data_IF_044957605917
#
_entry.id   IF_044957605917
#
_cell.length_a   1.000
_cell.length_b   1.000
_cell.length_c   1.000
_cell.angle_alpha   90.00
_cell.angle_beta   90.00
_cell.angle_gamma   90.00
#
_symmetry.space_group_name_H-M   'P 1'
#
loop_
_entity.id
_entity.type
_entity.pdbx_description
1 polymer ?
#
# COMPACT_ATOMS: atom_id res chain seq x y z
N UNK A 1 -9.65 24.77 4.33
CA UNK A 1 -10.93 25.37 4.39
C UNK A 1 -10.71 26.78 3.73
N UNK A 2 -11.39 26.95 2.45
CA UNK A 2 -11.35 28.05 1.52
C UNK A 2 -12.09 28.55 1.91
N UNK A 3 -11.82 29.98 2.18
CA UNK A 3 -13.06 31.07 2.55
C UNK A 3 -12.67 32.05 1.06
N UNK A 4 -13.47 31.92 0.65
CA UNK A 4 -13.74 32.58 -0.94
C UNK A 4 -15.10 33.65 -0.45
N UNK A 5 -14.61 34.81 -1.03
CA UNK A 5 -15.21 35.94 -0.66
C UNK A 5 -15.60 36.63 -2.79
N UNK A 6 -17.14 36.20 -2.95
CA UNK A 6 -16.83 35.85 -4.11
C UNK A 6 -17.04 37.38 -5.37
N UNK A 7 -17.52 38.07 -4.62
CA UNK A 7 -17.76 39.60 -5.17
C UNK A 7 -15.83 40.39 -5.33
N UNK A 8 -15.28 40.08 -4.38
CA UNK A 8 -13.83 40.87 -4.39
C UNK A 8 -12.46 39.85 -5.14
N UNK A 9 -12.64 39.08 -5.17
CA UNK A 9 -12.43 37.73 -5.63
C UNK A 9 -10.83 37.11 -5.15
N UNK A 10 -11.01 37.13 -3.25
CA UNK A 10 -10.22 37.42 -2.09
C UNK A 10 -10.52 35.55 -1.87
N UNK A 11 -9.32 34.97 -1.71
CA UNK A 11 -9.45 33.27 -1.46
C UNK A 11 -8.64 33.27 -0.28
N UNK A 12 -9.14 33.28 1.00
CA UNK A 12 -8.38 33.07 2.29
C UNK A 12 -8.42 31.42 2.47
N UNK A 13 -6.88 30.66 2.96
CA UNK A 13 -6.78 29.57 2.99
C UNK A 13 -6.72 29.13 4.48
N UNK A 14 -7.25 28.79 4.87
CA UNK A 14 -7.16 27.68 6.69
C UNK A 14 -7.02 26.30 6.78
N UNK A 15 -5.81 25.69 7.42
CA UNK A 15 -6.15 24.42 7.64
C UNK A 15 -6.70 23.89 8.02
N UNK A 16 -7.73 23.44 7.84
CA UNK A 16 -8.94 22.88 8.76
C UNK A 16 -8.40 21.44 9.67
N UNK A 17 -7.52 20.89 9.45
CA UNK A 17 -6.76 20.18 10.44
C UNK A 17 -5.08 20.29 10.04
N UNK A 18 -4.42 20.29 11.41
CA UNK A 18 -3.00 20.33 11.22
C UNK A 18 -2.93 18.75 11.92
N UNK A 19 -2.39 17.60 11.25
CA UNK A 19 -2.26 16.58 11.72
C UNK A 19 -0.53 16.11 12.18
N UNK A 20 -0.35 16.68 13.34
CA UNK A 20 1.10 16.42 14.00
C UNK A 20 1.49 15.27 14.45
N UNK A 21 2.37 14.46 14.49
CA UNK A 21 2.93 13.76 14.84
C UNK A 21 3.75 14.45 15.98
N UNK A 22 3.08 14.56 17.30
CA UNK A 22 4.49 14.58 18.42
C UNK A 22 4.61 13.63 19.13
N UNK A 23 6.30 13.52 18.76
CA UNK A 23 6.86 12.62 19.41
C UNK A 23 7.37 12.55 20.63
N UNK A 24 6.52 12.37 21.83
CA UNK A 24 6.61 12.05 23.28
C UNK A 24 5.90 13.23 23.98
N UNK A 25 4.46 13.93 23.27
CA UNK A 25 3.84 14.89 24.01
C UNK A 25 2.41 14.57 24.96
N UNK A 26 2.25 13.10 24.84
CA UNK A 26 1.48 12.53 25.66
C UNK A 26 2.39 11.49 26.91
N UNK A 27 1.53 11.77 27.76
CA UNK A 27 2.67 10.93 28.99
C UNK A 27 2.89 9.47 28.14
N UNK A 28 4.14 8.68 28.95
CA UNK A 28 4.14 7.79 29.02
C UNK A 28 3.22 6.62 28.90
N UNK A 29 2.58 5.99 28.25
CA UNK A 29 1.45 5.28 28.01
C UNK A 29 2.72 3.54 27.91
N UNK A 30 2.04 2.54 28.71
CA UNK A 30 2.71 0.96 28.61
C UNK A 30 1.82 0.77 27.04
N UNK A 31 2.93 -0.05 26.60
CA UNK A 31 2.99 -0.84 25.13
C UNK A 31 1.70 -1.54 25.30
N UNK A 32 1.01 -2.16 26.76
CA UNK A 32 0.32 -2.96 26.33
C UNK A 32 -1.44 -2.03 26.14
N UNK A 33 -1.67 -0.78 27.16
CA UNK A 33 -2.44 0.39 27.49
C UNK A 33 -2.73 0.43 25.29
N UNK A 34 -1.38 0.68 25.05
CA UNK A 34 -1.01 1.55 23.62
C UNK A 34 -2.03 1.03 22.55
N UNK A 35 -1.59 -0.70 22.46
CA UNK A 35 -1.97 -1.77 22.18
C UNK A 35 -3.62 -2.04 22.09
N UNK A 36 -4.19 -2.07 22.80
CA UNK A 36 -5.65 -2.30 23.21
C UNK A 36 -5.98 -1.03 22.88
N UNK A 37 -5.50 0.67 22.87
CA UNK A 37 -6.23 1.84 23.10
C UNK A 37 -6.12 1.54 20.81
N UNK A 38 -5.10 1.23 20.23
CA UNK A 38 -5.01 1.23 18.86
C UNK A 38 -6.29 -0.01 18.15
N UNK A 39 -6.22 -1.54 19.32
CA UNK A 39 -6.99 -2.24 18.81
C UNK A 39 -8.30 -1.31 18.36
N UNK A 40 -8.95 -0.77 19.45
CA UNK A 40 -10.01 -0.32 19.87
C UNK A 40 -10.46 1.05 18.67
N UNK A 41 -9.66 1.39 18.39
CA UNK A 41 -9.29 2.42 17.37
C UNK A 41 -9.99 1.83 15.91
N UNK A 42 -8.71 0.78 15.65
CA UNK A 42 -8.98 0.20 13.98
C UNK A 42 -10.13 -0.54 14.36
N UNK A 43 -10.65 -1.54 15.26
CA UNK A 43 -12.41 -1.61 15.44
C UNK A 43 -13.24 -0.89 14.89
N UNK A 44 -13.16 0.49 15.49
CA UNK A 44 -14.18 1.36 14.86
C UNK A 44 -13.73 1.69 13.87
N UNK A 45 -12.80 2.29 13.49
CA UNK A 45 -12.60 2.59 11.79
C UNK A 45 -12.80 1.50 10.81
N UNK A 46 -12.98 0.32 11.25
CA UNK A 46 -13.50 -0.51 10.24
C UNK A 46 -15.00 -0.75 10.32
N UNK A 47 -15.49 -0.75 11.54
CA UNK A 47 -16.83 -0.68 11.25
C UNK A 47 -17.95 0.54 10.58
N UNK A 48 -17.39 1.68 11.07
CA UNK A 48 -17.49 2.50 10.93
C UNK A 48 -17.62 3.02 8.92
N UNK A 49 -16.51 2.06 8.26
CA UNK A 49 -16.77 1.87 6.82
C UNK A 49 -17.37 0.41 6.37
N UNK A 50 -18.06 -0.65 7.15
CA UNK A 50 -18.91 -1.33 7.01
C UNK A 50 -20.65 -1.09 6.60
N UNK A 51 -20.91 0.47 7.41
CA UNK A 51 -21.73 0.77 6.79
C UNK A 51 -22.04 1.17 5.72
N UNK A 52 -22.92 0.73 4.92
CA UNK A 52 -22.97 0.74 3.28
C UNK A 52 -24.33 0.08 2.92
N UNK A 53 -24.98 0.68 2.72
CA UNK A 53 -26.15 -0.15 1.46
C UNK A 53 -26.07 -0.43 0.38
N UNK A 54 -24.36 -0.89 0.10
CA UNK A 54 -24.24 -1.53 -1.09
C UNK A 54 -23.25 -2.97 -0.62
N UNK A 55 -23.11 -4.31 -0.84
CA UNK A 55 -21.96 -4.82 -0.33
C UNK A 55 -20.59 -4.16 -0.27
N UNK A 56 -20.04 -4.41 0.74
CA UNK A 56 -18.71 -4.00 0.82
C UNK A 56 -17.70 -5.50 0.77
N UNK A 57 -16.88 -5.28 -0.09
CA UNK A 57 -15.27 -6.21 -0.10
C UNK A 57 -14.39 -5.42 0.73
N UNK A 58 -13.30 -6.91 0.87
CA UNK A 58 -12.21 -6.03 1.76
C UNK A 58 -10.97 -6.82 0.48
N UNK A 59 -10.14 -5.41 -0.08
CA UNK A 59 -8.77 -6.56 -0.42
C UNK A 59 -7.81 -7.20 0.27
N UNK A 60 -7.40 -7.72 0.39
CA UNK A 60 -6.70 -8.99 1.25
C UNK A 60 -5.18 -9.41 0.34
N UNK A 61 -3.73 -8.50 0.59
CA UNK A 61 -2.75 -9.05 -0.21
C UNK A 61 -1.45 -10.12 0.75
N UNK A 62 -2.57 -10.47 1.70
CA UNK A 62 -1.79 -11.05 2.75
C UNK A 62 -0.56 -10.58 3.43
N UNK A 63 -0.73 -9.13 3.05
CA UNK A 63 0.20 -8.42 3.81
C UNK A 63 -0.55 -8.20 5.65
N UNK A 64 0.35 -7.52 6.15
CA UNK A 64 -0.48 -7.66 7.86
C UNK A 64 -1.63 -6.89 8.18
N UNK A 65 -1.47 -5.05 7.37
CA UNK A 65 -2.80 -4.60 7.46
C UNK A 65 -4.03 -4.80 6.33
N UNK A 66 -3.69 -5.22 5.35
CA UNK A 66 -5.21 -5.48 4.69
C UNK A 66 -5.62 -7.23 5.12
N UNK A 67 -4.52 -8.03 6.01
CA UNK A 67 -5.07 -8.99 6.84
C UNK A 67 -5.70 -8.76 8.11
N UNK A 68 -5.70 -7.97 9.10
CA UNK A 68 -6.23 -6.86 10.02
C UNK A 68 -7.21 -6.67 9.36
N UNK A 69 -7.38 -5.46 8.84
CA UNK A 69 -8.63 -5.09 7.79
C UNK A 69 -9.83 -6.03 7.62
N UNK A 70 -8.96 -7.14 6.98
CA UNK A 70 -10.06 -8.07 6.63
C UNK A 70 -10.79 -9.14 7.69
N UNK A 71 -9.82 -9.70 9.28
CA UNK A 71 -10.67 -10.15 10.04
C UNK A 71 -11.47 -9.38 11.21
N UNK A 72 -11.02 -7.99 10.76
CA UNK A 72 -11.88 -6.71 11.83
C UNK A 72 -12.74 -7.27 11.30
N UNK A 73 -13.27 -6.91 10.05
CA UNK A 73 -14.46 -6.62 8.52
C UNK A 73 -15.06 -7.90 9.18
N UNK A 74 -14.48 -9.02 9.10
CA UNK A 74 -15.41 -10.46 9.33
C UNK A 74 -15.78 -10.47 10.84
N UNK A 75 -15.17 -10.38 11.65
CA UNK A 75 -15.78 -10.09 13.02
C UNK A 75 -16.64 -9.17 13.36
N UNK A 76 -17.10 -8.16 12.43
CA UNK A 76 -17.95 -6.96 13.38
C UNK A 76 -19.45 -7.23 11.88
N UNK A 77 -19.25 -7.72 10.70
CA UNK A 77 -19.56 -8.13 10.04
C UNK A 77 -20.85 -9.33 10.23
N UNK A 78 -21.93 -8.88 10.61
CA UNK A 78 -23.43 -10.13 10.23
C UNK A 78 -23.14 -11.25 9.11
N UNK A 79 -22.61 -11.38 8.01
CA UNK A 79 -22.51 -12.00 7.08
C UNK A 79 -21.01 -12.14 6.56
N UNK A 80 -20.60 -13.63 6.25
CA UNK A 80 -19.38 -13.66 5.52
C UNK A 80 -19.19 -11.86 4.53
N UNK A 81 -17.78 -11.53 4.82
CA UNK A 81 -17.14 -10.79 4.18
C UNK A 81 -17.24 -11.14 3.08
N UNK A 82 -16.66 -10.51 2.15
CA UNK A 82 -16.40 -11.09 0.73
C UNK A 82 -14.74 -9.83 0.66
N UNK A 83 -13.61 -11.18 0.38
CA UNK A 83 -12.19 -11.19 0.12
C UNK A 83 -11.69 -10.96 -1.43
N UNK A 84 -10.62 -9.74 -1.35
CA UNK A 84 -10.31 -10.51 -2.92
C UNK A 84 -9.01 -10.16 -2.92
N UNK A 85 -8.14 -10.96 -3.49
CA UNK A 85 -6.71 -10.50 -3.64
C UNK A 85 -6.36 -10.68 -5.49
N UNK A 86 -5.37 -9.97 -5.66
CA UNK A 86 -4.69 -9.88 -7.33
C UNK A 86 -4.50 -11.12 -7.41
N UNK A 87 -4.46 -11.82 -8.41
CA UNK A 87 -3.34 -12.81 -9.22
C UNK A 87 -2.85 -12.26 -10.31
N UNK A 88 -1.30 -12.66 -10.84
CA UNK A 88 -0.94 -11.94 -11.60
C UNK A 88 -0.14 -13.39 -12.45
N UNK A 89 -0.30 -13.76 -13.76
CA UNK A 89 -0.11 -15.16 -14.67
C UNK A 89 1.54 -14.93 -14.48
N UNK A 90 2.35 -14.71 -14.26
CA UNK A 90 3.66 -14.85 -14.40
C UNK A 90 4.39 -14.35 -13.27
N UNK A 91 3.90 -14.72 -12.20
CA UNK A 91 4.68 -14.06 -10.57
C UNK A 91 4.89 -15.18 -9.94
N UNK A 92 6.03 -15.24 -9.54
CA UNK A 92 6.78 -16.28 -8.49
C UNK A 92 6.29 -16.13 -7.02
N UNK A 93 5.81 -14.88 -7.00
CA UNK A 93 4.75 -14.23 -5.36
C UNK A 93 3.60 -14.60 -5.49
N UNK A 94 3.55 -15.65 -4.26
CA UNK A 94 2.07 -16.46 -3.87
C UNK A 94 1.95 -15.50 -2.86
N UNK A 95 1.11 -14.40 -3.22
CA UNK A 95 0.47 -13.50 -1.86
C UNK A 95 -1.01 -14.09 -1.84
N UNK A 96 -1.31 -14.98 -3.12
CA UNK A 96 -2.49 -15.65 -2.87
C UNK A 96 -2.75 -16.41 -1.76
N UNK A 97 -1.74 -17.32 -1.67
CA UNK A 97 -1.28 -18.38 -0.34
C UNK A 97 -1.85 -17.45 1.25
N UNK A 98 -1.16 -16.89 1.17
CA UNK A 98 -1.25 -16.13 2.51
C UNK A 98 -2.90 -15.76 2.32
N UNK A 99 -3.61 -14.94 1.60
CA UNK A 99 -4.31 -14.60 0.97
C UNK A 99 -5.76 -15.44 1.35
N UNK A 100 -5.33 -16.44 1.17
CA UNK A 100 -6.48 -18.07 1.46
C UNK A 100 -6.12 -18.46 2.97
N UNK A 101 -5.05 -18.67 3.59
CA UNK A 101 -4.86 -18.73 4.42
C UNK A 101 -6.03 -17.70 5.78
N UNK A 102 -5.65 -16.30 5.53
CA UNK A 102 -6.22 -14.98 6.24
C UNK A 102 -7.85 -15.15 5.62
N UNK A 103 -8.18 -15.31 4.88
CA UNK A 103 -9.50 -15.46 4.40
C UNK A 103 -10.73 -16.56 4.80
N UNK A 104 -10.05 -17.93 4.60
CA UNK A 104 -9.84 -19.00 6.06
C UNK A 104 -10.31 -19.08 6.91
N UNK A 105 -9.61 -18.21 7.70
CA UNK A 105 -9.25 -18.09 9.52
C UNK A 105 -10.44 -16.73 8.97
N UNK A 106 -10.83 -15.52 8.71
CA UNK A 106 -12.01 -14.64 8.79
C UNK A 106 -13.20 -15.26 7.66
N UNK A 107 -13.52 -16.97 7.42
CA UNK A 107 -14.53 -17.11 7.12
C UNK A 107 -15.27 -16.61 5.99
N UNK A 108 -14.13 -16.01 5.49
CA UNK A 108 -14.88 -14.63 4.14
C UNK A 108 -15.05 -15.95 3.17
N UNK A 109 -15.93 -15.24 2.23
CA UNK A 109 -16.16 -15.84 0.51
C UNK A 109 -14.99 -14.48 -0.44
N UNK A 110 -14.00 -15.58 -0.38
CA UNK A 110 -12.75 -15.27 -0.77
C UNK A 110 -12.64 -15.44 -2.44
N UNK A 111 -12.11 -14.70 -3.28
CA UNK A 111 -11.83 -14.54 -4.84
C UNK A 111 -10.62 -14.13 -5.21
N UNK A 112 -10.26 -14.71 -6.04
CA UNK A 112 -9.01 -14.40 -6.48
C UNK A 112 -9.33 -13.42 -7.99
N UNK A 113 -8.94 -12.45 -8.00
CA UNK A 113 -9.64 -11.69 -9.16
C UNK A 113 -7.45 -11.63 -10.15
N UNK A 114 -7.85 -12.31 -10.99
CA UNK A 114 -7.22 -12.47 -12.62
C UNK A 114 -6.52 -10.91 -12.97
N UNK A 115 -5.39 -10.10 -12.71
CA UNK A 115 -5.13 -8.86 -13.23
C UNK A 115 -4.09 -9.09 -14.36
N UNK A 116 -5.19 -8.82 -15.33
CA UNK A 116 -4.50 -8.63 -16.63
C UNK A 116 -4.48 -7.18 -17.28
N UNK A 117 -3.30 -7.03 -17.80
CA UNK A 117 -3.41 -5.27 -17.96
C UNK A 117 -3.86 -5.47 -19.98
N UNK A 118 -4.44 -4.69 -19.76
CA UNK A 118 -4.59 -4.22 -21.36
C UNK A 118 -3.93 -3.29 -21.79
N UNK A 119 -4.28 -2.73 -23.24
CA UNK A 119 -3.46 -2.23 -24.09
C UNK A 119 -2.78 -1.00 -22.94
N UNK A 120 -1.38 -0.94 -23.01
CA UNK A 120 -0.54 0.13 -21.52
C UNK A 120 -1.23 1.53 -22.15
N UNK A 121 -1.00 2.16 -23.03
CA UNK A 121 -1.29 3.34 -23.53
C UNK A 121 -2.88 3.72 -23.53
N UNK A 122 -3.86 2.52 -23.29
CA UNK A 122 -4.98 2.90 -22.57
C UNK A 122 -5.61 3.31 -21.24
N UNK A 123 -4.64 1.86 -20.74
CA UNK A 123 -3.93 2.09 -19.38
C UNK A 123 -3.59 3.11 -18.44
N UNK A 124 -2.55 4.02 -19.25
CA UNK A 124 -2.05 4.89 -18.59
C UNK A 124 -3.03 6.02 -19.13
N UNK A 125 -3.88 6.45 -20.05
CA UNK A 125 -4.76 7.33 -20.75
C UNK A 125 -5.99 7.69 -19.36
N UNK A 126 -6.09 6.19 -19.52
CA UNK A 126 -7.25 6.00 -17.89
C UNK A 126 -6.95 6.51 -16.58
N UNK A 127 -5.59 6.19 -15.99
CA UNK A 127 -5.03 6.75 -15.18
C UNK A 127 -4.69 8.11 -15.13
N UNK A 128 -4.10 9.29 -16.16
CA UNK A 128 -4.31 9.88 -15.62
C UNK A 128 -5.56 10.62 -15.70
N UNK A 129 -6.79 10.62 -16.15
CA UNK A 129 -8.01 10.84 -16.30
C UNK A 129 -8.63 10.81 -14.73
N UNK A 130 -8.07 9.48 -14.75
CA UNK A 130 -8.53 9.10 -12.89
C UNK A 130 -7.64 9.64 -11.93
N UNK A 131 -6.58 10.40 -11.91
CA UNK A 131 -5.73 10.49 -11.04
C UNK A 131 -5.85 12.44 -11.27
N UNK A 132 -6.09 12.84 -12.46
CA UNK A 132 -6.84 14.32 -12.80
C UNK A 132 -4.77 14.85 -13.12
N UNK A 133 -3.92 13.91 -12.15
CA UNK A 133 -2.54 14.80 -12.53
C UNK A 133 -1.53 13.55 -13.17
N UNK A 134 -0.57 13.84 -13.19
CA UNK A 134 0.57 12.56 -13.61
C UNK A 134 0.73 11.99 -11.67
N UNK A 135 1.07 10.39 -11.61
CA UNK A 135 0.80 9.88 -11.18
C UNK A 135 1.73 8.74 -10.92
N UNK A 136 3.57 9.00 -9.94
CA UNK A 136 4.85 8.02 -10.72
C UNK A 136 4.38 6.90 -9.67
N UNK A 137 3.16 5.93 -9.41
CA UNK A 137 3.68 5.10 -8.71
C UNK A 137 3.01 3.95 -9.66
N UNK A 138 4.46 3.07 -9.44
CA UNK A 138 4.00 1.78 -10.40
C UNK A 138 2.99 0.33 -9.95
N UNK A 139 2.47 1.05 -9.24
CA UNK A 139 1.23 0.36 -8.26
C UNK A 139 -0.10 0.53 -8.97
N UNK A 140 0.13 1.59 -9.20
CA UNK A 140 -1.09 2.65 -9.72
C UNK A 140 -1.92 1.72 -11.43
N UNK A 141 -1.22 1.29 -12.17
CA UNK A 141 -1.28 0.64 -13.33
C UNK A 141 -2.13 -1.08 -12.76
N UNK A 142 -1.58 -2.22 -11.84
CA UNK A 142 -2.17 -3.13 -11.52
C UNK A 142 -3.46 -2.83 -10.63
N UNK A 143 -3.13 -1.84 -9.78
CA UNK A 143 -4.59 -1.36 -8.73
C UNK A 143 -5.63 -0.84 -9.82
N UNK A 144 -5.20 -0.32 -10.95
CA UNK A 144 -6.52 0.13 -12.40
C UNK A 144 -7.29 -1.09 -12.32
N UNK A 145 -6.54 -2.41 -13.13
CA UNK A 145 -7.10 -3.23 -13.48
C UNK A 145 -7.27 -4.05 -12.60
N UNK A 146 -6.64 -4.26 -11.11
CA UNK A 146 -7.34 -4.86 -9.96
C UNK A 146 -9.12 -4.06 -10.03
N UNK A 147 -9.15 -3.27 -9.83
CA UNK A 147 -10.80 -2.24 -9.77
C UNK A 147 -11.33 -2.52 -10.68
N UNK A 148 -10.60 -2.57 -12.12
CA UNK A 148 -11.93 -3.32 -13.13
C UNK A 148 -12.46 -4.42 -13.16
N UNK A 149 -11.81 -5.77 -12.68
CA UNK A 149 -12.00 -6.98 -12.17
C UNK A 149 -12.60 -6.68 -10.97
N UNK A 150 -12.50 -5.94 -9.88
CA UNK A 150 -13.57 -6.20 -8.75
C UNK A 150 -14.80 -5.21 -9.37
N UNK A 151 -15.33 -4.62 -10.31
CA UNK A 151 -16.27 -3.95 -10.63
C UNK A 151 -18.11 -5.14 -10.51
N UNK A 152 -17.63 -5.76 -11.30
CA UNK A 152 -18.74 -6.71 -11.32
C UNK A 152 -19.11 -7.58 -9.89
N UNK A 153 -18.07 -7.69 -8.75
CA UNK A 153 -18.70 -7.85 -7.52
C UNK A 153 -18.68 -7.02 -6.48
N UNK A 154 -17.99 -6.44 -6.59
CA UNK A 154 -18.15 -4.95 -5.57
C UNK A 154 -18.50 -3.42 -5.59
N UNK A 155 -18.89 -2.39 -5.35
CA UNK A 155 -19.18 -1.28 -5.44
C UNK A 155 -18.03 -0.56 -4.43
N UNK A 156 -18.07 -1.34 -2.61
CA UNK A 156 -16.87 -0.64 -2.01
C UNK A 156 -16.26 -1.31 -1.96
N UNK A 157 -14.75 -1.34 -1.38
CA UNK A 157 -14.02 -2.54 -1.11
C UNK A 157 -12.90 -1.40 -0.39
N UNK A 158 -12.77 -2.14 1.15
CA UNK A 158 -11.64 -1.29 1.86
C UNK A 158 -10.47 -1.92 1.66
N UNK A 159 -9.30 -0.72 2.01
CA UNK A 159 -8.07 -1.59 1.52
C UNK A 159 -7.31 -1.31 2.73
N UNK A 160 -5.93 -2.04 3.08
CA UNK A 160 -4.96 -1.71 4.22
C UNK A 160 -4.15 -0.76 3.95
N UNK A 161 -4.00 0.30 2.59
CA UNK A 161 -3.31 1.40 2.36
C UNK A 161 -3.08 2.63 3.97
N UNK A 162 -1.97 3.25 4.00
CA UNK A 162 -1.91 4.02 4.90
C UNK A 162 -1.48 3.15 6.71
N UNK A 163 -1.05 2.28 6.28
CA UNK A 163 -0.91 1.24 7.37
C UNK A 163 0.46 1.80 7.73
N UNK A 164 1.50 1.47 6.46
CA UNK A 164 2.88 1.58 6.70
C UNK A 164 3.09 3.28 6.70
N UNK A 165 2.90 4.49 6.51
CA UNK A 165 2.94 5.49 6.63
C UNK A 165 2.42 5.58 8.44
N UNK A 166 1.47 5.24 9.20
CA UNK A 166 0.95 5.47 10.68
C UNK A 166 1.66 4.57 11.17
N UNK A 167 2.58 3.45 10.48
CA UNK A 167 3.12 2.73 11.55
C UNK A 167 5.02 2.30 11.69
N UNK A 168 5.61 3.06 10.32
CA UNK A 168 6.53 3.21 9.79
C UNK A 168 6.58 1.93 9.52
N UNK A 169 6.10 1.48 8.77
CA UNK A 169 6.66 -0.15 8.22
C UNK A 169 7.21 -0.36 6.99
N UNK A 170 7.60 0.91 6.51
CA UNK A 170 8.28 1.15 4.83
C UNK A 170 9.76 0.74 5.90
N UNK A 171 10.69 -0.31 4.96
CA UNK A 171 11.97 -0.69 5.30
C UNK A 171 12.89 0.58 5.18
N UNK A 172 12.99 1.51 4.30
CA UNK A 172 13.64 2.54 4.04
C UNK A 172 13.43 3.52 5.96
N UNK A 173 12.27 3.63 6.45
CA UNK A 173 11.94 4.03 7.32
C UNK A 173 12.59 3.48 8.58
N UNK A 174 12.86 2.15 8.78
CA UNK A 174 13.33 0.86 9.92
C UNK A 174 14.78 1.65 9.68
N UNK A 175 16.09 1.63 8.32
CA UNK A 175 16.97 1.76 8.04
C UNK A 175 17.41 3.64 8.38
N UNK A 176 16.48 4.31 8.15
CA UNK A 176 16.48 5.59 8.66
C UNK A 176 17.03 5.86 10.40
N UNK A 177 15.80 4.85 11.04
CA UNK A 177 15.65 5.52 12.42
C UNK A 177 16.82 4.39 13.14
N UNK A 178 17.46 3.71 12.40
CA UNK A 178 18.76 2.80 13.07
C UNK A 178 19.83 3.98 12.49
N UNK A 179 20.21 4.28 11.57
CA UNK A 179 21.03 5.57 11.15
C UNK A 179 20.91 6.93 12.16
N UNK A 180 20.09 7.01 12.34
CA UNK A 180 19.41 8.05 13.70
C UNK A 180 20.49 7.84 14.94
N UNK A 181 19.68 6.84 15.09
CA UNK A 181 19.87 6.47 16.82
C UNK A 181 21.49 5.78 16.77
N UNK A 182 22.68 5.20 15.90
CA UNK A 182 23.47 4.82 15.72
C UNK A 182 24.72 6.24 15.29
N UNK A 183 23.92 7.18 15.07
CA UNK A 183 24.63 8.81 14.72
C UNK A 183 24.64 9.56 15.90
N UNK A 184 23.33 9.12 17.05
CA UNK A 184 23.43 9.56 18.16
C UNK A 184 24.69 8.87 18.96
N UNK A 185 24.65 7.43 19.10
CA UNK A 185 25.75 6.51 19.92
C UNK A 185 27.48 7.12 19.49
N UNK A 186 27.06 7.47 18.16
CA UNK A 186 29.19 7.19 17.56
C UNK A 186 29.15 8.97 17.17
N UNK A 187 28.52 9.38 17.44
CA UNK A 187 29.31 11.53 17.66
C UNK A 187 29.66 11.56 16.08
N UNK A 188 29.64 10.41 14.84
CA UNK A 188 30.70 10.44 14.16
C UNK A 188 29.67 11.54 13.16
N UNK A 189 29.42 12.74 12.55
CA UNK A 189 28.39 13.59 11.43
C UNK A 189 28.81 12.39 10.24
N UNK A 190 27.40 12.46 9.28
CA UNK A 190 27.18 11.53 7.88
C UNK A 190 28.28 10.63 7.67
N UNK A 191 29.35 10.23 8.15
CA UNK A 191 30.54 9.14 7.53
C UNK A 191 29.85 7.96 7.72
N UNK A 192 28.69 7.36 7.92
CA UNK A 192 28.59 6.13 7.96
C UNK A 192 27.49 5.92 6.53
N UNK A 193 27.59 5.51 5.27
CA UNK A 193 27.40 5.10 4.22
C UNK A 193 26.36 4.35 4.40
N UNK A 194 24.93 4.61 3.38
CA UNK A 194 23.74 4.37 3.69
C UNK A 194 23.83 2.64 3.63
N UNK A 195 24.80 2.45 2.22
CA UNK A 195 24.63 0.82 1.96
C UNK A 195 25.15 0.37 3.20
N UNK A 196 25.97 0.53 3.73
CA UNK A 196 27.06 -0.29 4.93
C UNK A 196 25.94 -0.27 5.84
N UNK A 197 25.09 0.29 6.19
CA UNK A 197 23.87 0.00 7.45
C UNK A 197 22.93 -0.93 6.63
N UNK A 198 22.44 -0.65 5.66
CA UNK A 198 22.01 -1.42 4.54
C UNK A 198 22.58 -2.91 4.67
N UNK A 199 23.68 -2.85 4.53
CA UNK A 199 24.17 -4.34 4.30
C UNK A 199 24.31 -4.90 6.03
N UNK A 200 24.15 -4.25 7.11
CA UNK A 200 23.87 -5.38 8.24
C UNK A 200 22.55 -5.17 8.93
N UNK A 201 22.05 -4.35 8.18
CA UNK A 201 20.10 -4.86 8.42
C UNK A 201 20.10 -6.12 7.81
N UNK A 202 20.23 -6.07 5.84
CA UNK A 202 20.29 -7.59 5.39
C UNK A 202 20.98 -8.69 5.83
N UNK A 203 22.46 -8.35 6.98
CA UNK A 203 23.38 -9.22 6.96
C UNK A 203 22.73 -10.04 8.81
N UNK A 204 22.03 -9.39 9.40
CA UNK A 204 21.31 -9.92 10.87
C UNK A 204 20.14 -11.16 10.18
N UNK A 205 19.62 -10.43 9.25
CA UNK A 205 18.40 -11.10 8.70
C UNK A 205 19.34 -12.26 7.85
N UNK A 206 20.71 -12.80 7.73
CA UNK A 206 21.39 -13.91 7.20
C UNK A 206 21.31 -14.93 8.24
N UNK A 207 21.52 -14.74 9.51
CA UNK A 207 21.89 -15.62 10.30
C UNK A 207 20.97 -16.22 10.85
N UNK A 208 19.33 -15.86 10.71
CA UNK A 208 18.14 -15.94 10.89
C UNK A 208 17.72 -17.00 10.17
N UNK A 209 18.34 -16.79 8.43
CA UNK A 209 18.07 -17.11 7.04
C UNK A 209 18.34 -19.11 6.86
N UNK A 210 18.90 -19.29 7.61
CA UNK A 210 19.28 -20.65 7.97
C UNK A 210 18.36 -21.72 8.51
N UNK A 211 17.32 -21.04 9.18
CA UNK A 211 16.06 -21.80 9.85
C UNK A 211 15.07 -21.96 8.67
N UNK A 212 15.09 -21.83 7.57
CA UNK A 212 13.89 -22.07 6.65
C UNK A 212 12.93 -20.83 6.05
N UNK A 213 13.47 -19.96 6.24
CA UNK A 213 12.67 -18.56 5.87
C UNK A 213 13.34 -17.77 4.18
N UNK A 214 13.66 -18.76 3.40
CA UNK A 214 15.12 -18.03 2.32
C UNK A 214 14.32 -17.68 1.27
N UNK A 215 13.41 -17.94 0.83
CA UNK A 215 13.28 -16.88 -0.01
C UNK A 215 12.25 -15.98 -0.82
N UNK A 216 11.56 -15.72 0.80
CA UNK A 216 10.48 -14.62 0.47
C UNK A 216 10.74 -12.90 0.87
N UNK A 217 12.24 -12.21 0.72
CA UNK A 217 13.01 -11.01 0.89
C UNK A 217 13.55 -10.70 -0.06
N UNK A 218 13.60 -11.11 -1.47
CA UNK A 218 14.59 -10.59 -2.14
C UNK A 218 13.18 -9.83 -3.45
N UNK A 219 12.91 -8.52 -3.07
CA UNK A 219 11.42 -7.92 -4.06
C UNK A 219 11.91 -8.28 -5.59
N UNK A 220 11.13 -8.77 -6.45
CA UNK A 220 10.44 -8.39 -7.12
C UNK A 220 10.00 -7.48 -6.59
N UNK A 221 10.39 -6.51 -6.98
CA UNK A 221 9.42 -4.78 -6.53
C UNK A 221 8.54 -5.18 -7.73
N UNK A 222 7.55 -4.61 -7.39
CA UNK A 222 6.61 -3.79 -8.87
C UNK A 222 7.33 -3.41 -9.83
N UNK A 223 8.74 -3.17 -9.46
CA UNK A 223 9.29 -1.72 -9.97
C UNK A 223 10.15 -2.95 -11.01
N UNK A 224 10.47 -3.84 -10.62
CA UNK A 224 10.81 -5.14 -11.67
C UNK A 224 9.83 -5.79 -12.54
N UNK A 225 8.83 -6.11 -12.05
CA UNK A 225 7.68 -6.33 -13.04
C UNK A 225 7.78 -5.08 -14.21
N UNK A 226 7.02 -3.89 -13.81
CA UNK A 226 6.92 -3.50 -14.39
C UNK A 226 8.38 -2.61 -15.01
N UNK A 227 9.73 -2.69 -14.56
CA UNK A 227 10.97 -2.59 -15.99
C UNK A 227 10.84 -3.73 -17.14
N UNK A 228 10.32 -5.02 -16.15
CA UNK A 228 9.72 -6.08 -17.47
C UNK A 228 9.09 -6.00 -18.31
N UNK A 229 7.84 -5.48 -18.19
CA UNK A 229 6.41 -4.91 -18.61
C UNK A 229 7.29 -4.04 -19.82
N UNK A 230 8.07 -3.17 -19.65
CA UNK A 230 8.39 -1.49 -20.30
C UNK A 230 9.55 -2.33 -20.64
N UNK A 231 10.18 -3.68 -21.26
CA UNK A 231 11.59 -3.92 -21.38
C UNK A 231 11.23 -4.57 -22.87
N UNK A 232 10.41 -5.23 -22.28
CA UNK A 232 9.62 -5.87 -23.84
C UNK A 232 8.35 -5.43 -24.36
N UNK A 233 8.55 -4.44 -25.75
CA UNK A 233 7.86 -3.99 -27.01
C UNK A 233 6.84 -2.67 -26.24
N UNK A 234 7.28 -2.25 -25.15
CA UNK A 234 6.41 -0.83 -24.45
C UNK A 234 7.18 -0.14 -24.44
N UNK A 235 8.92 0.42 -24.37
CA UNK A 235 9.48 1.18 -24.53
C UNK A 235 9.87 1.46 -26.18
N UNK A 236 9.85 0.68 -26.75
CA UNK A 236 8.98 0.69 -28.61
C UNK A 236 8.05 1.03 -28.85
N UNK A 237 7.16 0.60 -28.39
CA UNK A 237 5.69 1.18 -28.60
C UNK A 237 5.66 2.84 -28.00
N UNK A 238 5.85 2.66 -27.32
CA UNK A 238 5.47 4.54 -26.17
C UNK A 238 6.84 5.06 -26.85
N UNK A 239 7.76 5.18 -27.78
CA UNK A 239 8.56 6.05 -28.33
C UNK A 239 7.63 6.41 -29.90
N UNK A 240 7.35 4.86 -30.29
CA UNK A 240 6.62 5.28 -31.52
C UNK A 240 5.35 5.93 -31.28
N UNK A 241 4.36 5.54 -30.62
CA UNK A 241 3.26 6.35 -30.28
C UNK A 241 3.61 8.35 -29.84
N UNK A 242 4.56 8.42 -29.04
CA UNK A 242 5.41 9.77 -28.92
C UNK A 242 6.06 10.49 -29.81
N UNK A 243 6.38 10.25 -31.02
CA UNK A 243 6.89 10.31 -32.21
C UNK A 243 5.59 10.26 -33.47
N UNK A 244 4.49 9.82 -33.15
CA UNK A 244 3.54 10.10 -33.81
C UNK A 244 3.13 11.35 -33.70
N UNK A 245 2.87 11.21 -32.21
CA UNK A 245 1.83 12.88 -31.52
C UNK A 245 2.58 13.96 -31.96
N UNK A 246 3.66 13.99 -32.34
CA UNK A 246 4.63 15.55 -32.35
C UNK A 246 4.17 16.03 -33.84
N UNK A 247 3.61 15.13 -34.56
CA UNK A 247 3.05 15.69 -35.94
C UNK A 247 1.89 16.88 -36.35
N UNK A 248 1.15 17.15 -35.34
CA UNK A 248 0.43 18.53 -34.99
C UNK A 248 0.44 19.52 -34.83
#
# INVERSE_FOLDING_TARGET
>A
MLEVEPLEGLVRERPYRDVRFELGSGGAVSFDLAREQCGGLLETAVARRLQSDVPVGVLLSGGVDSSLVSLLAAAQSPRPVRTFVATFEETAFDEARYAREVSARAGSVHEEIAVTLDDPAVALARLVRAYGEPFGDDSAIPTLALFAGLKPHVRVALTGDGGDEVFAGYKDVRVFLLRARLRGLLGTGDLVPSFLVGRLVHHRHRRLRELGYGALALGTSGAELFSSLLRDGWTRRWREATMRAEAW
#
